data_IF_628841744326
#
_entry.id   IF_628841744326
#
_cell.length_a   1.000
_cell.length_b   1.000
_cell.length_c   1.000
_cell.angle_alpha   90.00
_cell.angle_beta   90.00
_cell.angle_gamma   90.00
#
_symmetry.space_group_name_H-M   'P 1'
#
loop_
_entity.id
_entity.type
_entity.pdbx_description
1 polymer ?
#
# COMPACT_ATOMS: atom_id res chain seq x y z
N UNK A 1 -4.24 -1.14 21.24
CA UNK A 1 -5.81 -0.67 21.09
C UNK A 1 -5.20 -0.71 19.28
N UNK A 2 -7.30 -0.75 18.90
CA UNK A 2 -7.33 -0.06 17.84
C UNK A 2 -8.44 0.78 17.82
N UNK A 3 -7.47 1.46 16.95
CA UNK A 3 -8.63 2.63 16.41
C UNK A 3 -8.82 3.24 15.20
N UNK A 4 -10.08 3.27 14.78
CA UNK A 4 -10.46 3.97 13.64
C UNK A 4 -10.82 5.72 13.30
N UNK A 5 -9.70 5.95 12.81
CA UNK A 5 -9.60 7.34 12.67
C UNK A 5 -10.39 7.81 11.43
N UNK A 6 -11.55 8.42 10.94
CA UNK A 6 -12.12 8.84 9.91
C UNK A 6 -10.86 10.46 9.68
N UNK A 7 -10.40 10.23 8.99
CA UNK A 7 -10.45 11.44 7.62
C UNK A 7 -11.05 11.80 6.98
N UNK A 8 -11.42 13.45 7.14
CA UNK A 8 -12.07 14.13 6.31
C UNK A 8 -11.61 14.14 4.80
N UNK A 9 -12.67 14.12 3.62
CA UNK A 9 -11.68 14.88 2.25
C UNK A 9 -10.49 14.18 2.18
N UNK A 10 -10.27 12.74 2.69
CA UNK A 10 -8.93 12.14 2.53
C UNK A 10 -7.66 12.73 2.38
N UNK A 11 -7.80 13.87 3.15
CA UNK A 11 -7.01 14.65 3.59
C UNK A 11 -5.97 14.46 4.92
N UNK A 12 -4.74 13.82 4.76
CA UNK A 12 -3.91 13.09 5.95
C UNK A 12 -3.09 14.42 6.89
N UNK A 13 -2.93 15.67 6.03
CA UNK A 13 -2.50 17.21 6.35
C UNK A 13 -3.11 17.70 7.56
N UNK A 14 -4.31 17.35 8.04
CA UNK A 14 -5.75 17.70 8.75
C UNK A 14 -4.81 17.72 10.04
N UNK A 15 -4.96 18.94 10.74
CA UNK A 15 -4.31 18.65 12.18
C UNK A 15 -4.92 17.97 13.02
N UNK A 16 -6.18 16.96 13.32
CA UNK A 16 -6.82 15.96 13.71
C UNK A 16 -6.48 14.81 13.66
N UNK A 17 -6.11 14.29 12.50
CA UNK A 17 -5.48 13.15 12.20
C UNK A 17 -4.26 13.24 12.69
N UNK A 18 -3.63 14.14 12.09
CA UNK A 18 -2.01 14.36 12.37
C UNK A 18 -1.48 14.28 13.80
N UNK A 19 -2.03 14.79 14.54
CA UNK A 19 -2.49 15.29 16.40
C UNK A 19 -2.34 13.11 16.53
N UNK A 20 -2.69 12.59 16.39
CA UNK A 20 -3.44 11.28 16.91
C UNK A 20 -2.20 10.41 15.92
N UNK A 21 -1.69 10.55 15.14
CA UNK A 21 -0.95 9.68 13.90
C UNK A 21 0.78 9.90 15.04
N UNK A 22 1.18 11.04 16.20
CA UNK A 22 2.01 10.64 16.58
C UNK A 22 2.19 10.02 17.93
N UNK A 23 1.35 9.55 18.25
CA UNK A 23 0.84 8.66 19.51
C UNK A 23 0.91 7.72 19.08
N UNK A 24 0.66 6.80 17.50
CA UNK A 24 0.50 5.76 16.84
C UNK A 24 1.57 5.02 16.69
N UNK A 25 1.71 3.43 17.10
CA UNK A 25 2.98 2.80 16.69
C UNK A 25 2.68 1.83 15.03
N UNK A 26 1.50 1.86 14.98
CA UNK A 26 1.12 1.34 13.55
C UNK A 26 0.23 2.32 12.87
N UNK A 27 0.05 2.53 11.50
CA UNK A 27 -0.91 3.02 10.65
C UNK A 27 -1.15 2.30 10.02
N UNK A 28 -2.69 2.06 9.45
CA UNK A 28 -2.97 1.40 8.57
C UNK A 28 -4.07 2.41 7.82
N UNK A 29 -3.60 2.86 6.31
CA UNK A 29 -4.43 3.73 5.88
C UNK A 29 -4.90 3.06 4.44
N UNK A 30 -6.55 3.05 4.50
CA UNK A 30 -7.89 3.00 3.54
C UNK A 30 -7.73 3.61 3.04
N UNK A 31 -7.12 3.08 1.43
CA UNK A 31 -7.44 4.22 0.27
C UNK A 31 -8.80 3.62 -0.81
N UNK A 32 -9.59 5.01 -0.51
CA UNK A 32 -10.58 4.66 -1.78
C UNK A 32 -9.92 4.17 -3.44
N UNK A 33 -9.20 4.72 -3.77
CA UNK A 33 -8.82 4.20 -4.72
C UNK A 33 -8.67 3.09 -5.03
N UNK A 34 -7.47 2.25 -3.77
CA UNK A 34 -7.84 0.79 -4.03
C UNK A 34 -9.23 0.24 -3.86
N UNK A 35 -10.04 0.44 -2.85
CA UNK A 35 -11.36 0.03 -3.10
C UNK A 35 -12.33 0.02 -4.50
N UNK A 36 -11.65 1.29 -4.95
CA UNK A 36 -12.47 1.04 -6.37
C UNK A 36 -12.13 0.19 -7.02
N UNK A 37 -10.60 -0.80 -7.50
CA UNK A 37 -10.60 -1.57 -7.46
C UNK A 37 -10.61 -2.81 -7.75
N UNK A 38 -11.88 -2.48 -6.73
CA UNK A 38 -12.54 -4.35 -5.80
C UNK A 38 -11.48 -5.00 -5.17
N UNK A 39 -10.25 -4.49 -4.76
CA UNK A 39 -9.21 -5.06 -4.08
C UNK A 39 -9.63 -5.03 -2.65
N UNK A 40 -9.97 -5.75 -2.10
CA UNK A 40 -10.23 -5.95 0.02
C UNK A 40 -9.12 -6.65 0.61
N UNK A 41 -8.96 -6.08 2.11
CA UNK A 41 -8.91 -4.76 2.65
C UNK A 41 -8.42 -3.74 1.74
N UNK A 42 -9.26 -2.99 1.63
CA UNK A 42 -8.38 -1.62 0.72
C UNK A 42 -7.46 -0.90 1.42
N UNK A 43 -6.03 -1.63 1.86
CA UNK A 43 -5.25 -0.63 2.50
C UNK A 43 -4.26 -0.49 1.49
N UNK A 44 -3.82 1.18 1.54
CA UNK A 44 -2.38 1.47 0.93
C UNK A 44 -1.12 0.58 1.24
N UNK A 45 -0.30 -0.13 0.81
CA UNK A 45 0.86 -0.26 1.56
C UNK A 45 2.15 0.59 1.76
N UNK A 46 1.81 1.75 0.82
CA UNK A 46 2.68 2.99 0.91
C UNK A 46 2.67 3.75 1.90
N UNK A 47 1.04 4.61 2.03
CA UNK A 47 1.29 5.28 2.92
C UNK A 47 1.02 4.56 4.77
N UNK A 48 0.89 3.03 4.70
CA UNK A 48 0.83 2.23 5.77
C UNK A 48 2.51 2.29 6.28
N UNK A 49 2.19 2.69 7.67
CA UNK A 49 3.70 2.59 8.57
C UNK A 49 3.73 1.61 9.51
N UNK A 50 4.60 1.10 10.47
CA UNK A 50 5.26 0.55 11.50
C UNK A 50 5.59 0.71 11.73
N UNK A 51 6.48 0.81 13.23
CA UNK A 51 7.76 1.10 14.34
C UNK A 51 8.36 -0.57 14.35
N UNK A 52 7.36 -1.67 14.03
CA UNK A 52 7.65 -2.79 14.25
C UNK A 52 8.68 -2.94 13.29
N UNK A 53 8.49 -2.60 11.79
CA UNK A 53 8.87 -2.91 10.89
C UNK A 53 10.32 -2.85 11.05
N UNK A 54 10.92 -3.19 11.67
CA UNK A 54 12.48 -3.32 12.29
C UNK A 54 13.33 -4.57 12.45
N UNK A 55 14.17 -4.87 11.51
CA UNK A 55 15.20 -6.27 11.27
C UNK A 55 15.29 -6.90 12.66
N UNK A 56 15.49 -5.94 13.52
CA UNK A 56 15.55 -6.64 15.16
C UNK A 56 14.30 -6.80 15.30
N UNK A 57 13.06 -6.40 15.34
CA UNK A 57 11.65 -7.35 15.97
C UNK A 57 11.27 -7.96 15.10
N UNK A 58 11.30 -8.38 13.54
CA UNK A 58 10.63 -9.25 12.80
C UNK A 58 11.48 -9.76 12.15
N UNK A 59 12.98 -9.79 12.21
CA UNK A 59 13.87 -10.30 11.52
C UNK A 59 14.20 -10.20 9.91
N UNK A 60 15.47 -10.15 9.89
CA UNK A 60 16.18 -9.77 8.70
C UNK A 60 15.04 -10.27 7.41
N UNK A 61 14.66 -11.35 7.03
CA UNK A 61 14.16 -11.31 6.14
C UNK A 61 12.56 -11.46 5.66
N UNK A 62 11.86 -11.00 7.05
CA UNK A 62 10.37 -10.24 6.64
C UNK A 62 10.71 -8.76 6.65
N UNK A 63 12.18 -8.35 7.68
CA UNK A 63 12.04 -7.00 6.80
C UNK A 63 12.32 -6.68 5.08
N UNK A 64 13.56 -7.55 4.88
CA UNK A 64 13.72 -7.34 3.32
C UNK A 64 12.80 -8.19 2.24
N UNK A 65 11.98 -9.05 2.70
CA UNK A 65 10.78 -9.27 1.93
C UNK A 65 9.83 -7.59 1.88
N UNK A 66 9.14 -7.29 2.86
CA UNK A 66 8.45 -5.79 3.00
C UNK A 66 9.14 -5.03 2.31
N UNK A 67 10.21 -4.58 2.32
CA UNK A 67 11.21 -3.45 1.58
C UNK A 67 10.74 -3.57 0.28
N UNK A 68 11.21 -4.59 -0.20
CA UNK A 68 11.43 -5.16 -1.35
C UNK A 68 9.61 -5.54 -2.40
N UNK A 69 8.84 -5.75 -1.74
CA UNK A 69 7.24 -5.49 -1.73
C UNK A 69 6.99 -3.75 -2.27
N UNK A 70 7.51 -3.19 -1.42
CA UNK A 70 7.58 -2.00 -0.96
C UNK A 70 7.76 -0.83 -2.50
N UNK A 71 9.44 -1.16 -2.04
CA UNK A 71 9.87 -1.03 -3.59
C UNK A 71 9.43 -1.41 -5.22
N UNK A 72 8.86 -2.25 -5.35
CA UNK A 72 8.04 -2.84 -6.45
C UNK A 72 7.09 -2.07 -6.68
N UNK A 73 6.57 -1.57 -5.72
CA UNK A 73 4.76 -0.62 -5.83
C UNK A 73 5.09 0.36 -6.00
N UNK A 74 6.30 0.90 -5.32
CA UNK A 74 6.33 2.20 -5.22
C UNK A 74 7.12 2.81 -6.94
N UNK A 75 7.86 1.56 -7.32
CA UNK A 75 8.39 2.07 -8.96
C UNK A 75 7.15 1.45 -9.96
N UNK A 76 6.01 0.84 -9.87
CA UNK A 76 4.87 0.68 -10.10
C UNK A 76 3.96 1.78 -10.06
N UNK A 77 3.50 2.68 -9.30
CA UNK A 77 3.21 4.23 -8.89
C UNK A 77 3.66 5.18 -9.85
N UNK A 78 5.34 5.09 -10.25
CA UNK A 78 6.07 6.00 -11.28
C UNK A 78 5.73 5.68 -12.04
N UNK A 79 5.80 4.50 -12.93
CA UNK A 79 5.29 3.92 -13.89
C UNK A 79 3.88 3.92 -14.16
N UNK A 80 2.76 4.18 -13.90
CA UNK A 80 1.49 4.09 -13.54
C UNK A 80 0.93 5.69 -14.61
N UNK A 81 1.87 6.76 -14.37
CA UNK A 81 1.80 7.85 -14.85
C UNK A 81 2.19 7.73 -16.27
N UNK A 82 3.26 7.18 -16.30
CA UNK A 82 3.79 7.27 -17.84
C UNK A 82 2.83 6.42 -18.51
N UNK A 83 2.66 5.04 -18.26
CA UNK A 83 1.80 4.14 -18.63
C UNK A 83 0.26 5.00 -18.89
N UNK A 84 -0.10 5.67 -18.15
CA UNK A 84 -1.26 6.71 -18.58
C UNK A 84 -1.31 7.87 -19.59
N UNK A 85 -0.02 8.41 -20.08
CA UNK A 85 0.34 9.43 -21.26
C UNK A 85 0.85 8.16 -22.52
N UNK A 86 1.73 7.49 -22.17
CA UNK A 86 2.27 6.97 -23.58
C UNK A 86 1.38 5.47 -23.42
N UNK A 87 1.30 4.93 -22.97
CA UNK A 87 0.46 3.14 -22.72
C UNK A 87 1.30 2.32 -22.35
N UNK A 88 1.72 0.89 -22.53
CA UNK A 88 2.17 -0.10 -22.11
C UNK A 88 3.24 -0.35 -22.59
N UNK A 89 3.11 -0.18 -24.25
CA UNK A 89 3.97 -0.80 -25.11
C UNK A 89 5.72 0.17 -25.11
N UNK A 90 5.58 1.36 -24.69
CA UNK A 90 6.75 2.28 -24.98
C UNK A 90 7.76 2.29 -23.47
N UNK A 91 7.13 1.07 -22.71
CA UNK A 91 7.84 0.63 -21.92
C UNK A 91 9.33 -0.37 -21.97
N UNK A 92 10.12 -0.40 -21.16
CA UNK A 92 11.42 -1.06 -21.44
C UNK A 92 10.71 -2.33 -20.96
N UNK A 93 11.57 -3.45 -21.36
CA UNK A 93 10.73 -5.10 -20.92
C UNK A 93 11.36 -5.30 -19.70
N UNK A 94 12.16 -4.79 -18.87
CA UNK A 94 12.62 -4.55 -17.87
C UNK A 94 11.07 -4.08 -16.69
N UNK A 95 10.58 -2.92 -17.07
CA UNK A 95 9.76 -1.62 -16.65
C UNK A 95 8.23 -2.64 -16.63
N UNK A 96 7.80 -3.59 -17.79
CA UNK A 96 6.32 -4.02 -18.34
C UNK A 96 6.91 -5.04 -16.70
N UNK A 97 8.16 -6.26 -16.77
CA UNK A 97 8.16 -7.17 -15.89
C UNK A 97 7.62 -6.51 -14.29
N UNK A 98 8.16 -5.29 -14.51
CA UNK A 98 7.95 -4.64 -13.16
C UNK A 98 6.20 -4.36 -12.76
N UNK A 99 5.78 -3.73 -13.54
CA UNK A 99 4.31 -3.62 -13.44
C UNK A 99 3.58 -4.90 -13.41
N UNK A 100 4.05 -5.96 -14.24
CA UNK A 100 3.18 -7.49 -14.06
C UNK A 100 3.78 -8.04 -12.58
N UNK A 101 4.64 -7.94 -11.91
CA UNK A 101 4.77 -8.16 -10.49
C UNK A 101 3.97 -7.41 -9.63
N UNK A 102 4.49 -6.13 -9.93
CA UNK A 102 3.47 -5.38 -9.08
C UNK A 102 1.93 -5.94 -8.85
N UNK A 103 1.43 -5.72 -10.19
CA UNK A 103 -0.52 -6.01 -10.37
C UNK A 103 -0.66 -7.30 -9.74
N UNK A 104 0.51 -8.24 -9.57
CA UNK A 104 0.20 -9.85 -8.67
C UNK A 104 0.62 -9.21 -7.58
N UNK A 105 1.31 -9.19 -6.71
CA UNK A 105 1.68 -8.08 -5.37
C UNK A 105 0.29 -7.83 -5.03
N UNK A 106 -0.07 -6.50 -5.85
CA UNK A 106 -1.34 -5.65 -4.95
C UNK A 106 -2.82 -6.85 -5.03
N UNK A 107 -3.15 -7.55 -6.24
CA UNK A 107 -3.98 -8.63 -6.10
C UNK A 107 -3.80 -9.65 -4.98
N UNK A 108 -2.54 -10.00 -4.83
CA UNK A 108 -2.45 -10.90 -3.49
C UNK A 108 -2.88 -10.80 -2.35
N UNK A 109 -2.29 -8.97 -2.18
CA UNK A 109 -2.53 -8.51 -0.45
C UNK A 109 -4.28 -8.37 -0.38
N UNK A 110 -4.93 -9.21 -1.56
CA UNK A 110 -6.47 -8.90 -1.06
C UNK A 110 -6.52 -10.09 -0.29
N UNK A 111 -7.29 -10.11 0.42
CA UNK A 111 -7.53 -11.57 1.25
C UNK A 111 -9.31 -11.62 1.57
N UNK A 112 -10.34 -12.67 0.95
CA UNK A 112 -11.69 -12.51 1.60
C UNK A 112 -12.04 -12.72 2.84
N UNK A 113 -12.86 -11.77 3.77
CA UNK A 113 -12.87 -11.50 4.90
C UNK A 113 -14.62 -12.90 4.87
N UNK A 114 -13.95 -13.54 6.19
CA UNK A 114 -14.88 -14.65 7.02
C UNK A 114 -15.96 -13.32 7.37
N UNK A 115 -15.84 -12.38 8.05
CA UNK A 115 -16.88 -11.38 8.27
C UNK A 115 -17.78 -10.97 7.01
N UNK A 116 -17.11 -10.81 6.20
CA UNK A 116 -17.98 -10.94 4.83
C UNK A 116 -18.36 -11.78 3.68
N UNK A 117 -18.60 -13.04 4.47
CA UNK A 117 -19.33 -13.99 3.79
C UNK A 117 -20.58 -14.09 3.78
N UNK A 118 -21.54 -14.14 2.76
CA UNK A 118 -22.88 -13.60 3.09
C UNK A 118 -23.65 -15.20 2.83
#
# INVERSE_FOLDING_TARGET
SIQAVYVPADDLTDPSPATTFAHLDATVVLSRDIASQGIYPAIDPLDSTSRQLDPLIVGTEHYETAQSVKSTLQRYKELKDIIAILGMDELSEEDKQTVSRARKIQRYLSQPFFVAEV
#
